data_IF_217379564576
#
_entry.id   IF_217379564576
#
_cell.length_a   1.000
_cell.length_b   1.000
_cell.length_c   1.000
_cell.angle_alpha   90.00
_cell.angle_beta   90.00
_cell.angle_gamma   90.00
#
_symmetry.space_group_name_H-M   'P 1'
#
loop_
_entity.id
_entity.type
_entity.pdbx_description
1 polymer ?
#
# COMPACT_ATOMS: atom_id res chain seq x y z
N UNK A 1 3.48 -0.49 -5.59
CA UNK A 1 2.10 -0.51 -5.70
C UNK A 1 2.28 -1.03 -6.80
N UNK A 2 0.59 -2.07 -6.83
CA UNK A 2 0.67 -2.75 -8.35
C UNK A 2 -0.88 -2.54 -8.31
N UNK A 3 -1.15 -2.29 -9.92
CA UNK A 3 -2.32 -2.40 -10.82
C UNK A 3 -2.55 -3.29 -9.99
N UNK A 4 -4.00 -3.75 -10.01
CA UNK A 4 -5.32 -4.50 -9.94
C UNK A 4 -5.69 -4.70 -11.16
N UNK A 5 -4.66 -5.46 -12.07
CA UNK A 5 -5.57 -5.92 -13.11
C UNK A 5 -6.37 -7.15 -12.96
N UNK A 6 -7.67 -6.77 -12.47
CA UNK A 6 -9.11 -7.71 -12.52
C UNK A 6 -10.07 -7.15 -12.28
N UNK A 7 -11.45 -7.47 -12.95
CA UNK A 7 -12.45 -7.30 -12.80
C UNK A 7 -13.10 -6.97 -11.35
N UNK A 8 -13.33 -5.32 -11.57
CA UNK A 8 -14.15 -5.02 -10.31
C UNK A 8 -15.47 -4.95 -10.42
N UNK A 9 -16.89 -5.23 -9.72
CA UNK A 9 -17.74 -5.54 -9.48
C UNK A 9 -18.44 -4.56 -10.56
N UNK A 10 -19.33 -4.72 -11.12
CA UNK A 10 -20.06 -3.58 -11.86
C UNK A 10 -20.75 -3.06 -11.33
N UNK A 11 -21.53 -1.84 -12.01
CA UNK A 11 -22.66 -0.95 -11.33
C UNK A 11 -23.82 -1.95 -11.26
N UNK A 12 -23.86 -2.90 -11.71
CA UNK A 12 -25.64 -3.91 -11.93
C UNK A 12 -24.92 -4.36 -10.47
N UNK A 13 -23.83 -5.49 -9.77
CA UNK A 13 -23.65 -5.40 -8.66
C UNK A 13 -24.50 -4.99 -7.60
N UNK A 14 -23.90 -3.43 -7.57
CA UNK A 14 -23.91 -2.95 -6.37
C UNK A 14 -25.95 -2.84 -6.31
N UNK A 15 -26.02 -2.19 -8.07
CA UNK A 15 -27.92 -2.05 -7.55
C UNK A 15 -28.58 -3.24 -7.03
N UNK A 16 -28.27 -4.48 -7.17
CA UNK A 16 -28.71 -5.97 -7.16
C UNK A 16 -28.65 -6.00 -5.38
N UNK A 17 -27.67 -5.63 -4.89
CA UNK A 17 -27.45 -5.55 -3.35
C UNK A 17 -27.85 -4.58 -2.28
N UNK A 18 -28.25 -3.22 -3.09
CA UNK A 18 -29.20 -2.54 -2.14
C UNK A 18 -30.54 -2.99 -2.35
N UNK A 19 -31.51 -2.56 -0.96
CA UNK A 19 -32.78 -3.65 -0.94
C UNK A 19 -33.40 -2.16 -1.44
N UNK A 20 -33.79 -1.56 -2.43
CA UNK A 20 -34.74 -0.64 -2.75
C UNK A 20 -35.75 -1.28 -3.85
N UNK A 21 -36.86 -0.26 -4.34
CA UNK A 21 -37.87 -0.86 -5.41
C UNK A 21 -37.45 -0.59 -6.43
N UNK A 22 -37.67 -1.89 -7.64
CA UNK A 22 -37.31 -1.55 -9.29
C UNK A 22 -37.07 -0.14 -9.62
N UNK A 23 -38.02 0.92 -9.22
CA UNK A 23 -37.86 2.17 -9.59
C UNK A 23 -36.68 3.03 -9.50
N UNK A 24 -36.85 2.74 -7.92
CA UNK A 24 -35.45 3.56 -6.96
C UNK A 24 -34.26 3.03 -7.58
N UNK A 25 -34.35 1.44 -8.17
CA UNK A 25 -32.93 0.65 -8.50
C UNK A 25 -32.45 1.05 -9.80
N UNK A 26 -33.60 1.22 -10.79
CA UNK A 26 -33.09 2.00 -12.40
C UNK A 26 -32.67 3.42 -12.30
N UNK A 27 -33.57 4.22 -11.43
CA UNK A 27 -32.23 5.65 -11.14
C UNK A 27 -31.03 4.82 -10.25
N UNK A 28 -31.28 5.01 -9.58
CA UNK A 28 -29.78 4.25 -9.13
C UNK A 28 -28.67 3.58 -10.11
N UNK A 29 -29.06 2.98 -11.09
CA UNK A 29 -28.08 2.48 -12.21
C UNK A 29 -28.07 3.78 -12.85
N UNK A 30 -28.99 4.39 -13.60
CA UNK A 30 -28.70 5.71 -14.45
C UNK A 30 -27.89 6.74 -13.66
N UNK A 31 -28.20 6.83 -12.20
CA UNK A 31 -27.19 7.63 -11.55
C UNK A 31 -25.74 7.50 -11.46
N UNK A 32 -25.53 5.98 -11.27
CA UNK A 32 -23.80 5.57 -11.29
C UNK A 32 -23.51 5.26 -12.49
N UNK A 33 -23.95 5.39 -13.64
CA UNK A 33 -23.18 5.38 -14.92
C UNK A 33 -23.14 6.37 -15.26
N UNK A 34 -23.61 7.44 -15.37
CA UNK A 34 -23.19 8.62 -15.39
C UNK A 34 -22.43 9.14 -14.77
N UNK A 35 -22.26 8.90 -13.47
CA UNK A 35 -21.22 9.09 -12.55
C UNK A 35 -19.96 8.22 -13.07
N UNK A 36 -20.01 6.74 -13.37
CA UNK A 36 -18.76 6.14 -13.81
C UNK A 36 -17.81 6.42 -15.05
N UNK A 37 -19.18 7.03 -16.06
CA UNK A 37 -18.72 7.72 -17.55
C UNK A 37 -17.62 8.59 -17.21
N UNK A 38 -17.83 10.03 -16.01
CA UNK A 38 -17.30 10.80 -16.29
C UNK A 38 -16.02 10.86 -14.89
N UNK A 39 -16.01 9.25 -14.33
CA UNK A 39 -14.58 9.19 -13.51
C UNK A 39 -13.96 8.34 -14.32
N UNK A 40 -14.47 7.49 -15.10
CA UNK A 40 -13.51 6.71 -16.37
C UNK A 40 -12.78 7.76 -16.65
N UNK A 41 -13.30 9.06 -17.38
CA UNK A 41 -12.72 10.11 -18.30
C UNK A 41 -11.43 10.58 -17.54
N UNK A 42 -12.16 11.22 -16.19
CA UNK A 42 -11.01 11.42 -15.96
C UNK A 42 -10.02 11.17 -14.75
N UNK A 43 -10.18 10.02 -14.94
CA UNK A 43 -8.94 8.87 -14.65
C UNK A 43 -7.41 9.04 -15.19
N UNK A 44 -7.86 8.86 -16.33
CA UNK A 44 -7.05 9.33 -17.68
C UNK A 44 -6.49 10.38 -17.44
N UNK A 45 -7.14 11.36 -17.68
CA UNK A 45 -6.73 12.85 -17.42
C UNK A 45 -6.27 13.03 -16.08
N UNK A 46 -7.11 13.13 -15.40
CA UNK A 46 -6.40 13.61 -13.99
C UNK A 46 -7.03 13.61 -12.68
N UNK A 47 -7.76 12.72 -11.72
CA UNK A 47 -9.04 12.52 -10.57
C UNK A 47 -8.71 14.26 -10.33
N UNK A 48 -7.87 14.56 -9.72
CA UNK A 48 -8.30 16.23 -9.43
C UNK A 48 -9.36 17.04 -10.06
N UNK A 49 -9.37 16.88 -11.11
CA UNK A 49 -10.43 17.19 -12.08
C UNK A 49 -11.77 17.15 -12.34
N UNK A 50 -12.20 15.69 -11.47
CA UNK A 50 -13.12 15.39 -11.58
C UNK A 50 -14.56 16.13 -10.56
N UNK A 51 -15.21 17.03 -11.75
CA UNK A 51 -16.57 17.71 -11.21
C UNK A 51 -17.91 16.88 -11.02
N UNK A 52 -18.46 16.36 -10.80
CA UNK A 52 -19.93 15.93 -10.29
C UNK A 52 -20.66 16.98 -10.40
N UNK A 53 -20.61 18.14 -10.44
CA UNK A 53 -21.49 18.99 -10.47
C UNK A 53 -21.71 19.67 -11.99
N UNK A 54 -20.88 19.26 -12.70
CA UNK A 54 -21.07 19.58 -13.55
C UNK A 54 -21.81 18.44 -14.79
N UNK A 55 -21.34 16.86 -14.33
CA UNK A 55 -21.98 16.14 -14.74
C UNK A 55 -24.05 15.72 -14.73
N UNK A 56 -24.32 16.34 -13.24
CA UNK A 56 -25.19 15.89 -12.74
C UNK A 56 -26.12 17.05 -12.91
N UNK A 57 -27.09 17.79 -13.60
CA UNK A 57 -27.67 18.58 -13.77
C UNK A 57 -28.52 18.68 -12.32
N UNK A 58 -28.14 20.36 -11.58
CA UNK A 58 -28.88 20.30 -10.58
C UNK A 58 -30.02 19.87 -10.05
N UNK A 59 -31.17 19.62 -10.43
CA UNK A 59 -32.33 18.76 -10.45
C UNK A 59 -32.62 17.88 -9.95
N UNK A 60 -31.50 17.02 -10.07
CA UNK A 60 -31.34 15.56 -10.10
C UNK A 60 -30.51 14.76 -9.15
N UNK A 61 -30.02 15.42 -8.05
CA UNK A 61 -29.42 14.12 -7.03
C UNK A 61 -30.80 13.33 -6.65
N UNK A 62 -30.83 12.32 -6.75
CA UNK A 62 -31.88 11.55 -6.24
C UNK A 62 -31.62 10.87 -4.91
N UNK A 63 -30.32 11.12 -4.84
CA UNK A 63 -29.95 10.13 -3.39
C UNK A 63 -28.96 11.15 -2.75
N UNK A 64 -29.66 11.30 -0.98
CA UNK A 64 -29.07 11.99 -0.38
C UNK A 64 -27.04 11.46 0.31
N UNK A 65 -26.92 12.23 1.33
CA UNK A 65 -25.61 11.70 1.17
C UNK A 65 -25.93 10.66 2.15
N UNK A 66 -26.92 10.39 3.15
CA UNK A 66 -26.86 9.59 4.28
C UNK A 66 -27.47 8.40 3.89
N UNK A 67 -28.16 8.74 2.73
CA UNK A 67 -28.64 7.52 2.19
C UNK A 67 -27.58 6.46 1.36
N UNK A 68 -26.67 6.99 0.78
CA UNK A 68 -25.54 6.74 0.07
C UNK A 68 -24.89 6.08 0.92
N UNK A 69 -24.37 6.76 2.12
CA UNK A 69 -23.66 6.26 3.40
C UNK A 69 -23.97 5.04 3.68
N UNK A 70 -25.46 4.96 4.00
CA UNK A 70 -25.98 3.91 4.84
C UNK A 70 -25.61 2.45 4.28
N UNK A 71 -26.42 2.98 2.38
CA UNK A 71 -26.05 1.46 1.48
C UNK A 71 -25.04 0.98 1.18
N UNK A 72 -23.58 1.89 1.12
CA UNK A 72 -22.22 1.52 1.36
C UNK A 72 -22.26 0.94 2.90
N UNK A 73 -22.08 1.06 3.74
CA UNK A 73 -22.26 0.51 4.67
C UNK A 73 -22.76 -0.82 5.38
N UNK A 74 -23.95 -0.79 4.80
CA UNK A 74 -24.99 -1.98 5.34
C UNK A 74 -24.85 -2.93 4.48
N UNK A 75 -24.70 -3.11 2.79
CA UNK A 75 -24.98 -3.64 1.80
C UNK A 75 -23.67 -3.64 0.91
N UNK A 76 -23.27 -2.76 0.45
CA UNK A 76 -22.61 -2.63 -0.61
C UNK A 76 -20.85 -3.49 0.21
N UNK A 77 -20.42 -2.90 1.12
CA UNK A 77 -19.30 -3.04 1.57
C UNK A 77 -19.26 -4.64 2.53
N UNK A 78 -20.59 -5.00 2.91
CA UNK A 78 -20.93 -6.32 3.31
C UNK A 78 -20.78 -7.27 2.39
N UNK A 79 -21.60 -7.08 1.60
CA UNK A 79 -21.15 -7.86 0.01
C UNK A 79 -20.85 -8.08 -0.57
N UNK A 80 -20.57 -7.21 -0.98
CA UNK A 80 -19.50 -7.14 -2.20
C UNK A 80 -18.04 -7.23 -2.18
N UNK A 81 -17.76 -7.14 -0.64
CA UNK A 81 -16.08 -7.04 -0.27
C UNK A 81 -15.30 -7.98 -0.75
N UNK A 82 -15.86 -9.65 -0.79
CA UNK A 82 -15.31 -10.87 -1.38
C UNK A 82 -15.32 -10.68 -3.29
N UNK A 83 -16.22 -9.87 -4.07
CA UNK A 83 -16.33 -9.77 -4.75
C UNK A 83 -15.40 -8.87 -5.77
N UNK A 84 -14.22 -8.19 -4.95
CA UNK A 84 -13.54 -6.63 -5.80
C UNK A 84 -12.53 -7.48 -5.87
N UNK A 85 -11.39 -7.15 -6.91
CA UNK A 85 -10.37 -8.18 -7.28
C UNK A 85 -9.32 -8.19 -5.86
N UNK A 86 -8.42 -9.14 -5.79
CA UNK A 86 -7.39 -9.30 -4.93
C UNK A 86 -6.15 -9.18 -5.89
N UNK A 87 -4.76 -8.93 -5.37
CA UNK A 87 -3.72 -8.42 -6.00
C UNK A 87 -3.25 -10.11 -5.43
N UNK A 88 -2.72 -10.63 -5.97
CA UNK A 88 -1.86 -12.27 -5.53
C UNK A 88 -0.66 -11.90 -5.97
N UNK A 89 0.20 -12.37 -4.98
CA UNK A 89 1.98 -12.77 -5.54
C UNK A 89 1.77 -13.91 -6.24
N UNK A 90 2.90 -14.74 -6.31
CA UNK A 90 3.36 -15.67 -6.94
C UNK A 90 2.94 -17.02 -6.43
N UNK A 91 2.89 -16.95 -5.13
CA UNK A 91 1.99 -18.12 -4.41
C UNK A 91 0.62 -18.24 -3.75
N UNK A 92 0.07 -17.77 -5.23
CA UNK A 92 -1.19 -17.14 -5.11
C UNK A 92 -1.83 -16.97 -4.44
N UNK A 93 -1.21 -16.36 -3.11
CA UNK A 93 -1.35 -15.82 -1.47
C UNK A 93 -1.62 -13.60 -1.92
N UNK A 94 -2.92 -13.55 -1.63
CA UNK A 94 -3.69 -12.38 -1.65
C UNK A 94 -3.09 -11.06 -0.66
N UNK A 95 -2.67 -10.01 -1.40
CA UNK A 95 -1.62 -9.10 -0.70
C UNK A 95 -2.37 -7.97 -1.28
N UNK A 96 -2.32 -6.89 0.03
CA UNK A 96 -2.90 -5.56 -0.06
C UNK A 96 -2.48 -4.42 -1.06
N UNK A 97 -3.19 -4.05 -2.05
CA UNK A 97 -2.73 -3.17 -2.86
C UNK A 97 -2.03 -1.94 -2.84
N UNK A 98 -1.93 -1.67 -1.63
CA UNK A 98 -1.48 -0.25 -1.30
C UNK A 98 -0.23 -0.48 -0.60
N UNK A 99 0.03 -1.64 0.60
CA UNK A 99 0.95 -1.95 1.18
C UNK A 99 1.98 -3.01 1.03
N UNK A 100 1.26 -3.81 0.10
CA UNK A 100 1.90 -5.09 -0.21
C UNK A 100 1.70 -5.92 0.96
N UNK A 101 1.02 -5.88 2.09
CA UNK A 101 1.04 -6.72 3.24
C UNK A 101 -0.66 -8.15 2.77
N UNK A 102 0.50 -9.21 3.26
CA UNK A 102 -0.07 -10.65 3.14
C UNK A 102 -1.52 -9.97 3.49
N UNK A 103 -2.89 -10.63 3.05
CA UNK A 103 -4.17 -10.52 3.82
C UNK A 103 -4.47 -11.47 5.18
N UNK A 104 -4.05 -10.76 6.13
CA UNK A 104 -4.07 -11.95 7.34
C UNK A 104 -4.81 -10.58 8.26
N UNK A 105 -5.31 -9.72 8.08
CA UNK A 105 -5.97 -8.94 9.07
C UNK A 105 -8.19 -8.74 8.11
N UNK A 106 -7.86 -7.89 9.20
CA UNK A 106 -9.10 -7.16 8.56
C UNK A 106 -8.91 -6.42 7.39
N UNK A 107 -9.71 -7.72 6.19
CA UNK A 107 -10.00 -6.61 5.13
C UNK A 107 -11.05 -5.02 5.01
N UNK A 108 -11.11 -4.54 4.29
CA UNK A 108 -11.72 -3.26 4.31
C UNK A 108 -11.64 -2.76 2.76
N UNK A 109 -13.09 -1.91 2.58
CA UNK A 109 -12.87 -1.16 1.37
C UNK A 109 -12.69 0.26 1.77
N UNK A 110 -11.46 0.79 1.19
CA UNK A 110 -11.19 2.32 0.89
C UNK A 110 -11.26 2.93 -0.65
N UNK A 111 -12.00 3.91 0.24
CA UNK A 111 -12.31 5.40 -1.36
C UNK A 111 -11.05 6.09 -1.63
N UNK A 112 -10.96 5.66 -2.74
CA UNK A 112 -9.59 6.32 -3.81
C UNK A 112 -10.38 8.12 -3.74
N UNK A 113 -11.26 8.49 -3.88
CA UNK A 113 -11.61 9.98 -3.43
C UNK A 113 -12.61 10.05 -2.51
N UNK A 114 -11.51 10.20 -0.96
CA UNK A 114 -12.91 10.39 0.06
C UNK A 114 -14.19 10.50 -0.03
N UNK A 115 -15.43 9.93 0.71
CA UNK A 115 -16.83 10.42 0.80
C UNK A 115 -17.13 11.07 1.87
N UNK A 116 -16.11 11.83 2.80
CA UNK A 116 -16.11 12.56 3.63
C UNK A 116 -16.67 13.86 3.68
N UNK A 117 -16.97 14.73 4.89
CA UNK A 117 -17.14 16.04 4.10
C UNK A 117 -16.59 16.69 3.19
N UNK A 118 -15.21 16.86 3.14
CA UNK A 118 -14.34 17.32 2.51
C UNK A 118 -13.61 16.46 1.25
N UNK A 119 -14.56 15.29 0.83
CA UNK A 119 -14.24 14.78 -0.37
C UNK A 119 -15.63 14.96 -1.12
N UNK A 120 -16.08 13.46 -1.37
CA UNK A 120 -17.88 13.50 -2.50
C UNK A 120 -17.97 12.39 -1.75
N UNK A 121 -19.39 12.08 -1.59
CA UNK A 121 -20.19 11.20 -0.56
C UNK A 121 -20.98 10.40 -1.97
N UNK A 122 -20.92 11.39 -3.34
CA UNK A 122 -21.52 10.70 -4.82
C UNK A 122 -20.35 9.56 -4.80
N UNK A 123 -19.52 9.21 -4.75
CA UNK A 123 -18.82 8.34 -5.30
C UNK A 123 -18.80 7.42 -4.11
N UNK A 124 -19.35 7.57 -3.01
CA UNK A 124 -19.46 6.51 -1.92
C UNK A 124 -19.63 5.06 -2.02
N UNK A 125 -20.47 4.63 -3.06
CA UNK A 125 -21.40 3.32 -3.67
C UNK A 125 -20.18 2.90 -4.93
N UNK A 126 -19.91 3.83 -5.47
CA UNK A 126 -19.34 3.72 -7.40
C UNK A 126 -17.82 2.45 -7.11
N UNK A 127 -18.03 1.41 -7.89
CA UNK A 127 -17.16 0.37 -7.82
C UNK A 127 -15.43 1.26 -8.15
N UNK A 128 -15.23 1.60 -9.64
CA UNK A 128 -14.26 2.06 -9.07
C UNK A 128 -13.55 2.86 -8.52
N UNK A 129 -14.00 3.65 -7.62
CA UNK A 129 -13.46 4.25 -6.35
C UNK A 129 -13.45 3.58 -5.14
N UNK A 130 -13.70 2.33 -4.95
CA UNK A 130 -13.81 1.61 -4.03
C UNK A 130 -12.42 0.04 -3.80
N UNK A 131 -11.76 0.22 -3.39
CA UNK A 131 -10.40 -0.49 -3.39
C UNK A 131 -9.89 -1.32 -2.04
N UNK A 132 -9.66 -2.46 -1.94
CA UNK A 132 -9.51 -3.39 -1.18
C UNK A 132 -8.82 -3.22 -0.03
N UNK A 133 -8.42 -3.06 1.15
CA UNK A 133 -6.87 -2.34 1.60
C UNK A 133 -7.42 -3.26 3.47
N UNK A 134 -5.91 -3.10 4.04
CA UNK A 134 -6.13 -3.38 5.69
C UNK A 134 -6.28 -1.99 6.00
N UNK A 135 -7.09 -2.66 7.54
CA UNK A 135 -7.08 -1.90 8.12
C UNK A 135 -6.32 -0.41 8.32
N UNK A 136 -5.32 -0.73 8.42
CA UNK A 136 -3.85 0.14 8.78
C UNK A 136 -3.82 1.04 7.68
N UNK A 137 -4.16 0.74 6.62
CA UNK A 137 -4.07 1.95 5.31
C UNK A 137 -5.37 2.74 5.62
N UNK A 138 -6.31 2.11 6.01
CA UNK A 138 -7.88 2.65 5.62
C UNK A 138 -7.74 3.98 6.73
N UNK A 139 -7.12 3.21 7.98
CA UNK A 139 -7.18 4.49 9.01
C UNK A 139 -6.40 5.52 8.77
N UNK A 140 -5.49 5.75 7.80
CA UNK A 140 -4.87 7.08 7.44
C UNK A 140 -5.64 8.22 7.05
N UNK A 141 -4.57 9.25 6.74
CA UNK A 141 -5.23 10.44 6.87
C UNK A 141 -5.97 10.91 5.68
N UNK A 142 -6.25 10.14 4.59
CA UNK A 142 -6.88 10.41 3.59
C UNK A 142 -8.50 10.56 3.62
N UNK A 143 -8.42 11.81 3.70
CA UNK A 143 -9.75 13.22 4.13
C UNK A 143 -10.69 13.74 3.16
N UNK A 144 -9.88 14.54 2.36
CA UNK A 144 -9.77 15.45 1.36
C UNK A 144 -9.49 14.89 0.04
N UNK A 145 -10.64 15.06 -0.75
CA UNK A 145 -10.58 15.00 -2.38
C UNK A 145 -9.44 15.96 -2.67
N UNK A 146 -8.27 15.64 -3.65
CA UNK A 146 -7.12 16.61 -3.74
C UNK A 146 -7.84 17.77 -4.71
N UNK A 147 -7.27 19.04 -4.31
CA UNK A 147 -7.19 20.51 -5.47
C UNK A 147 -6.40 20.81 -6.33
N UNK A 148 -5.33 19.90 -6.26
CA UNK A 148 -4.53 20.16 -7.43
C UNK A 148 -4.02 18.99 -7.98
N UNK A 149 -3.25 18.88 -9.47
CA UNK A 149 -2.65 17.58 -9.66
C UNK A 149 -1.83 17.02 -9.07
N UNK A 150 -0.74 17.76 -8.34
CA UNK A 150 0.19 17.40 -7.62
C UNK A 150 -0.05 16.42 -6.22
N UNK A 151 -1.52 16.89 -5.79
CA UNK A 151 -2.12 16.05 -4.49
C UNK A 151 -3.06 14.77 -5.44
N UNK A 152 -3.66 14.52 -6.48
CA UNK A 152 -4.41 13.99 -7.21
C UNK A 152 -4.28 12.52 -7.02
N UNK A 153 -5.14 12.15 -6.58
CA UNK A 153 -5.45 10.75 -6.02
C UNK A 153 -4.73 9.38 -7.03
N UNK A 154 -3.96 8.84 -6.76
CA UNK A 154 -3.71 7.45 -7.67
C UNK A 154 -4.79 6.26 -7.51
N UNK A 155 -4.97 5.89 -8.83
CA UNK A 155 -5.72 4.57 -8.91
C UNK A 155 -5.23 3.82 -9.45
N UNK A 156 -4.92 2.65 -8.34
CA UNK A 156 -4.57 1.39 -8.46
C UNK A 156 -5.17 0.61 -9.08
N UNK A 157 -6.03 0.44 -9.81
CA UNK A 157 -6.86 0.18 -11.15
C UNK A 157 -6.28 0.52 -12.41
N UNK A 158 -5.79 1.81 -12.50
CA UNK A 158 -5.37 2.06 -13.82
C UNK A 158 -3.61 2.13 -13.86
N UNK A 159 -3.27 2.87 -12.81
CA UNK A 159 -1.51 3.19 -12.17
C UNK A 159 -1.28 2.85 -11.56
N UNK A 160 0.25 1.98 -11.52
CA UNK A 160 1.52 1.36 -10.99
C UNK A 160 2.39 2.25 -10.84
N UNK A 161 3.22 2.29 -9.52
CA UNK A 161 4.11 3.01 -9.23
C UNK A 161 5.32 1.64 -8.63
N UNK A 162 6.17 1.28 -9.12
CA UNK A 162 6.85 0.42 -8.80
C UNK A 162 7.84 1.19 -7.80
N UNK A 163 7.73 1.34 -6.59
CA UNK A 163 8.09 2.00 -5.55
C UNK A 163 9.18 1.67 -4.59
N UNK A 164 9.19 -0.20 -4.53
CA UNK A 164 9.78 -0.92 -4.34
C UNK A 164 11.33 -0.49 -4.54
N UNK A 165 12.22 -0.58 -5.76
CA UNK A 165 13.31 -0.26 -6.41
C UNK A 165 13.83 0.83 -5.79
N UNK A 166 12.90 2.13 -4.48
CA UNK A 166 13.22 2.97 -4.32
C UNK A 166 13.18 2.96 -2.89
N UNK A 167 13.02 1.71 -2.21
CA UNK A 167 13.38 1.66 -0.75
C UNK A 167 14.55 1.78 -0.38
N UNK A 168 15.09 2.62 0.32
CA UNK A 168 16.09 2.58 1.43
C UNK A 168 16.07 2.19 2.28
N UNK A 169 17.27 1.46 2.89
CA UNK A 169 17.18 1.23 4.57
C UNK A 169 18.22 2.33 5.47
N UNK A 170 17.80 3.33 6.13
CA UNK A 170 18.90 3.59 7.49
C UNK A 170 18.87 3.16 8.61
N UNK A 171 19.57 3.34 9.58
CA UNK A 171 19.89 2.76 10.92
C UNK A 171 19.90 3.91 11.30
N UNK A 172 18.74 3.84 12.47
CA UNK A 172 18.44 4.92 13.99
C UNK A 172 19.38 4.14 14.76
N UNK A 173 20.48 4.71 15.32
CA UNK A 173 21.32 4.27 16.54
C UNK A 173 20.95 5.19 17.44
N UNK A 174 20.46 4.89 18.54
CA UNK A 174 20.38 4.97 19.97
C UNK A 174 20.59 4.42 21.01
N UNK A 175 21.37 5.11 21.95
CA UNK A 175 21.89 4.02 23.65
C UNK A 175 22.67 2.79 23.23
N UNK A 176 22.95 2.65 21.72
CA UNK A 176 23.80 1.34 21.55
C UNK A 176 22.52 0.22 21.08
N UNK A 177 21.40 0.31 20.41
CA UNK A 177 20.96 -0.20 19.82
C UNK A 177 20.58 0.44 18.59
N UNK A 178 20.13 -0.95 17.56
CA UNK A 178 19.92 -0.21 16.27
C UNK A 178 18.33 -0.51 15.82
N UNK A 179 17.69 0.58 15.16
CA UNK A 179 16.37 0.51 14.63
C UNK A 179 16.37 0.65 13.15
N UNK A 180 16.26 -0.21 12.62
CA UNK A 180 16.04 -0.21 11.14
C UNK A 180 14.74 0.51 10.29
N UNK A 181 15.23 1.58 9.58
CA UNK A 181 13.88 2.63 9.13
C UNK A 181 13.82 2.46 7.73
N UNK A 182 12.60 2.69 7.02
CA UNK A 182 12.35 2.99 5.44
C UNK A 182 12.40 3.95 5.08
N UNK A 183 13.24 4.66 3.99
CA UNK A 183 13.15 5.44 3.56
C UNK A 183 12.76 5.55 2.07
N UNK A 184 12.18 6.43 1.76
CA UNK A 184 11.34 6.34 0.14
C UNK A 184 12.37 7.34 -0.61
N UNK A 185 13.23 6.76 -1.62
CA UNK A 185 13.68 7.01 -2.17
C UNK A 185 13.01 8.38 -4.13
N UNK A 186 11.84 8.58 -3.26
CA UNK A 186 11.04 9.32 -4.63
C UNK A 186 11.80 10.49 -5.60
N UNK A 187 12.96 10.89 -4.97
CA UNK A 187 13.54 12.12 -5.55
C UNK A 187 14.68 11.57 -6.71
N UNK A 188 14.55 9.91 -6.63
CA UNK A 188 15.93 9.42 -7.43
C UNK A 188 14.88 8.43 -8.75
N UNK A 189 13.69 8.47 -8.53
CA UNK A 189 12.48 7.92 -9.28
C UNK A 189 12.51 8.70 -10.67
N UNK A 190 13.14 8.18 -11.79
CA UNK A 190 12.57 8.35 -13.19
C UNK A 190 11.36 9.06 -13.95
N UNK A 191 10.89 9.65 -13.23
CA UNK A 191 9.16 10.24 -12.88
C UNK A 191 9.77 11.51 -13.00
N UNK A 192 8.25 12.00 -13.69
CA UNK A 192 8.08 13.66 -13.96
C UNK A 192 8.14 14.44 -12.41
N UNK A 193 8.53 15.22 -12.05
CA UNK A 193 8.07 16.38 -10.79
C UNK A 193 6.80 16.05 -10.04
N UNK A 194 5.95 15.91 -10.68
CA UNK A 194 4.45 16.35 -10.68
C UNK A 194 3.94 14.41 -9.83
N UNK A 195 4.76 13.77 -10.76
CA UNK A 195 4.33 11.92 -10.50
C UNK A 195 4.81 11.76 -9.24
N UNK A 196 6.16 12.64 -9.09
CA UNK A 196 6.65 12.06 -7.42
C UNK A 196 6.31 12.47 -6.38
N UNK A 197 5.49 14.03 -6.89
CA UNK A 197 4.72 14.92 -5.45
C UNK A 197 3.43 13.91 -5.65
N UNK A 198 2.69 13.31 -6.50
CA UNK A 198 1.72 12.54 -5.89
C UNK A 198 1.99 11.11 -4.93
N UNK A 199 3.04 10.64 -5.56
CA UNK A 199 3.52 9.34 -4.81
C UNK A 199 3.77 9.84 -3.63
N UNK A 200 4.50 10.73 -3.56
CA UNK A 200 4.93 11.79 -1.94
C UNK A 200 3.61 11.29 -0.88
N UNK A 201 2.71 12.21 -1.66
CA UNK A 201 1.14 12.50 -1.51
C UNK A 201 0.81 11.08 -0.76
N UNK A 202 0.56 10.00 -1.64
CA UNK A 202 -0.09 8.70 -1.49
C UNK A 202 0.93 8.18 -0.80
N UNK A 203 2.23 7.96 -0.39
CA UNK A 203 2.60 7.26 0.94
C UNK A 203 2.38 7.74 2.03
N UNK A 204 2.13 9.04 2.08
CA UNK A 204 1.91 10.07 3.37
C UNK A 204 0.50 9.29 3.75
N UNK A 205 -0.40 9.65 2.94
CA UNK A 205 -1.78 9.69 3.01
C UNK A 205 -2.25 8.09 3.89
N UNK A 206 -1.55 7.35 3.28
CA UNK A 206 -1.61 5.94 3.33
C UNK A 206 -0.34 5.32 4.63
N UNK A 207 0.11 6.30 4.96
CA UNK A 207 0.87 6.09 6.34
C UNK A 207 1.91 4.76 5.86
N UNK A 208 2.46 4.62 4.60
CA UNK A 208 3.15 3.28 3.79
C UNK A 208 4.65 3.67 4.68
N UNK A 209 5.32 4.47 4.92
CA UNK A 209 6.35 4.46 5.67
C UNK A 209 6.22 3.43 6.94
N UNK A 210 4.93 3.89 8.16
CA UNK A 210 4.88 3.40 8.99
C UNK A 210 4.67 2.15 8.94
N UNK A 211 3.92 1.26 7.98
CA UNK A 211 3.97 0.12 8.00
C UNK A 211 5.18 -0.66 7.48
N UNK A 212 5.73 -0.08 6.40
CA UNK A 212 7.25 -0.80 6.30
C UNK A 212 8.46 -0.90 7.03
N UNK A 213 8.14 0.42 7.82
CA UNK A 213 9.28 0.20 9.32
C UNK A 213 8.84 -0.65 10.06
N UNK A 214 7.24 -0.97 9.96
CA UNK A 214 7.46 -2.52 10.98
C UNK A 214 7.75 -3.56 10.87
N UNK A 215 7.62 -3.43 9.48
CA UNK A 215 7.84 -5.03 8.64
C UNK A 215 9.69 -4.99 8.58
N UNK A 216 10.14 -4.12 8.57
CA UNK A 216 11.36 -4.04 8.42
C UNK A 216 12.47 -4.01 9.68
N UNK A 217 11.82 -3.82 11.08
CA UNK A 217 11.89 -3.90 12.17
C UNK A 217 11.66 -5.43 12.62
N UNK A 218 10.35 -6.05 12.17
CA UNK A 218 10.13 -7.78 12.07
C UNK A 218 11.60 -8.50 12.15
N UNK A 219 11.72 -8.06 10.41
CA UNK A 219 12.93 -8.76 9.59
C UNK A 219 14.20 -8.71 10.11
N UNK A 220 14.32 -7.80 10.99
CA UNK A 220 15.36 -7.34 12.00
C UNK A 220 15.42 -8.27 12.85
N UNK A 221 14.45 -8.18 13.76
CA UNK A 221 14.49 -8.80 14.96
C UNK A 221 14.65 -10.58 14.77
N UNK A 222 14.45 -10.95 13.56
CA UNK A 222 13.98 -12.35 12.92
C UNK A 222 15.54 -12.42 12.56
N UNK A 223 16.43 -11.98 11.86
CA UNK A 223 17.78 -11.91 11.72
C UNK A 223 18.94 -11.94 12.88
N UNK A 224 18.65 -10.77 13.79
CA UNK A 224 19.37 -10.93 15.05
C UNK A 224 18.57 -12.54 16.05
N UNK A 225 17.61 -12.73 15.84
CA UNK A 225 17.13 -14.27 16.71
C UNK A 225 18.28 -15.24 15.76
N UNK A 226 18.28 -15.28 14.46
CA UNK A 226 18.80 -16.65 13.93
C UNK A 226 20.49 -16.37 14.00
N UNK A 227 21.22 -14.99 14.24
CA UNK A 227 22.15 -14.91 14.70
C UNK A 227 22.80 -15.23 15.69
N UNK A 228 21.67 -15.09 17.03
CA UNK A 228 22.24 -15.88 18.12
C UNK A 228 21.80 -17.38 18.16
N UNK A 229 21.15 -17.99 17.25
CA UNK A 229 20.82 -19.49 17.49
C UNK A 229 22.10 -20.17 17.02
N UNK A 230 22.56 -19.33 15.62
CA UNK A 230 23.82 -19.85 14.83
C UNK A 230 25.47 -20.18 15.10
N UNK A 231 25.15 -18.32 15.43
CA UNK A 231 27.10 -18.48 15.45
C UNK A 231 27.49 -18.96 17.05
N UNK A 232 28.45 -19.24 17.22
CA UNK A 232 29.14 -19.71 18.20
C UNK A 232 30.22 -18.82 18.55
N UNK A 233 30.57 -18.04 17.71
CA UNK A 233 31.09 -16.78 17.73
C UNK A 233 31.15 -15.63 17.21
N UNK A 234 31.55 -13.68 17.93
CA UNK A 234 30.61 -12.99 17.88
C UNK A 234 31.94 -12.17 16.88
N UNK A 235 32.17 -12.08 15.77
CA UNK A 235 33.43 -11.36 15.29
C UNK A 235 32.71 -10.56 13.83
N UNK A 236 32.57 -9.43 13.64
CA UNK A 236 32.58 -8.29 12.29
C UNK A 236 32.82 -9.06 11.35
N UNK A 237 33.84 -10.29 10.52
CA UNK A 237 33.64 -10.67 9.81
C UNK A 237 32.76 -11.46 9.37
N UNK A 238 32.38 -12.51 10.92
CA UNK A 238 31.88 -13.50 10.67
C UNK A 238 30.16 -13.08 10.51
N UNK A 239 29.36 -12.07 11.10
CA UNK A 239 28.50 -11.34 11.21
C UNK A 239 28.49 -10.69 9.34
N UNK A 240 29.64 -10.13 8.98
CA UNK A 240 29.38 -9.64 7.43
C UNK A 240 29.31 -10.86 6.54
N UNK A 241 29.72 -12.14 6.92
CA UNK A 241 29.59 -13.24 5.82
C UNK A 241 28.04 -13.58 6.35
N UNK A 242 27.78 -13.95 7.25
CA UNK A 242 26.26 -14.25 7.79
C UNK A 242 25.29 -13.41 6.77
N UNK A 243 25.04 -11.96 7.00
CA UNK A 243 24.49 -10.78 5.89
C UNK A 243 24.53 -11.20 4.38
N UNK A 244 25.76 -11.71 4.15
CA UNK A 244 26.02 -11.77 2.52
C UNK A 244 25.69 -12.70 2.32
N UNK A 245 25.79 -14.23 3.08
CA UNK A 245 24.80 -15.34 2.79
C UNK A 245 22.91 -15.01 2.93
N UNK A 246 22.88 -14.73 4.03
CA UNK A 246 21.30 -14.37 4.06
C UNK A 246 20.84 -13.32 3.06
N UNK A 247 21.44 -12.19 2.87
CA UNK A 247 21.38 -11.99 1.51
C UNK A 247 21.01 -12.57 0.39
N UNK A 248 21.97 -13.87 -0.37
CA UNK A 248 21.88 -14.55 -1.10
C UNK A 248 20.37 -15.46 -1.58
N UNK A 249 20.47 -15.73 -0.04
CA UNK A 249 18.86 -16.74 0.27
C UNK A 249 17.67 -15.38 -0.11
N UNK A 250 17.61 -14.31 0.44
CA UNK A 250 16.90 -13.70 0.06
C UNK A 250 16.68 -13.22 -0.91
N UNK A 251 17.96 -13.08 -1.73
CA UNK A 251 17.69 -12.43 -3.55
C UNK A 251 17.12 -13.36 -4.07
N UNK A 252 16.98 -14.93 -3.98
CA UNK A 252 16.56 -16.11 -4.61
C UNK A 252 15.15 -15.99 -4.08
N UNK A 253 14.88 -15.76 -3.57
CA UNK A 253 12.97 -15.80 -3.29
C UNK A 253 12.45 -14.14 -3.01
N UNK A 254 13.05 -13.39 -3.01
CA UNK A 254 12.03 -12.03 -2.55
C UNK A 254 12.09 -11.36 -4.23
N UNK A 255 12.57 -11.90 -5.35
CA UNK A 255 11.90 -11.22 -6.54
C UNK A 255 11.48 -13.08 -7.94
N UNK A 256 10.31 -12.55 -8.42
CA UNK A 256 9.98 -13.61 -9.46
C UNK A 256 10.28 -13.00 -10.65
N UNK A 257 10.22 -13.88 -11.79
CA UNK A 257 10.26 -13.39 -13.32
C UNK A 257 8.81 -14.02 -13.74
N UNK A 258 8.07 -13.41 -14.33
CA UNK A 258 6.76 -13.48 -14.62
C UNK A 258 6.99 -12.66 -16.60
N UNK A 259 6.88 -13.32 -16.87
CA UNK A 259 6.95 -11.98 -18.97
C UNK A 259 8.00 -11.15 -18.99
N UNK A 260 9.15 -11.30 -18.56
CA UNK A 260 10.14 -10.47 -18.01
C UNK A 260 9.82 -9.43 -17.48
N UNK A 261 9.26 -9.66 -16.16
CA UNK A 261 8.76 -8.20 -14.71
C UNK A 261 9.23 -8.91 -14.04
N UNK A 262 10.21 -8.13 -12.89
CA UNK A 262 10.83 -8.50 -11.90
C UNK A 262 9.13 -8.07 -10.75
N UNK A 263 8.81 -9.31 -9.91
CA UNK A 263 8.10 -8.66 -8.84
C UNK A 263 8.08 -9.65 -7.90
N UNK A 264 8.54 -8.81 -6.64
CA UNK A 264 8.90 -9.25 -5.23
C UNK A 264 8.20 -9.27 -4.10
N UNK A 265 8.54 -10.95 -3.12
CA UNK A 265 7.50 -11.02 -2.50
C UNK A 265 7.92 -10.60 -0.86
N UNK A 266 6.81 -10.38 -0.38
CA UNK A 266 6.68 -8.87 0.72
C UNK A 266 7.75 -9.63 1.56
N UNK A 267 7.83 -10.47 2.19
CA UNK A 267 8.99 -10.73 3.27
C UNK A 267 10.50 -10.60 3.11
N UNK A 268 10.54 -11.28 1.72
CA UNK A 268 12.41 -11.71 1.91
C UNK A 268 12.77 -10.20 1.06
N UNK A 269 11.58 -9.55 0.32
CA UNK A 269 12.01 -8.36 -0.24
C UNK A 269 12.61 -7.45 1.26
N UNK A 270 11.77 -7.16 2.40
CA UNK A 270 12.57 -6.78 3.43
C UNK A 270 14.13 -7.29 3.88
N UNK A 271 13.81 -8.27 3.86
CA UNK A 271 15.23 -8.80 4.27
C UNK A 271 16.24 -9.02 3.74
N UNK A 272 16.19 -8.60 2.44
CA UNK A 272 16.45 -8.26 1.03
C UNK A 272 17.15 -7.08 1.50
N UNK A 273 16.67 -6.01 1.46
CA UNK A 273 17.22 -4.63 1.72
C UNK A 273 17.70 -4.60 2.99
N UNK A 274 17.47 -5.06 4.16
CA UNK A 274 18.19 -5.04 5.11
C UNK A 274 19.26 -5.24 5.16
N UNK A 275 19.62 -6.75 4.44
CA UNK A 275 20.96 -7.06 4.78
C UNK A 275 21.86 -6.24 3.66
N UNK A 276 21.09 -6.24 2.88
CA UNK A 276 22.37 -4.93 1.97
C UNK A 276 22.30 -3.95 2.21
N UNK A 277 21.37 -2.87 3.03
CA UNK A 277 22.09 -1.77 3.50
C UNK A 277 22.88 -2.55 4.79
N UNK A 278 23.19 -3.26 5.37
CA UNK A 278 23.91 -3.66 6.15
C UNK A 278 25.23 -3.52 5.96
N UNK A 279 25.52 -4.77 4.84
CA UNK A 279 26.46 -4.66 3.81
C UNK A 279 26.90 -3.49 3.48
N UNK A 280 26.12 -2.80 2.74
CA UNK A 280 26.61 -1.38 2.75
C UNK A 280 27.07 -0.12 3.34
N UNK A 281 26.68 -0.21 4.67
CA UNK A 281 27.06 0.83 5.69
C UNK A 281 28.38 0.63 6.02
N UNK A 282 28.44 -1.10 6.65
CA UNK A 282 30.07 -1.66 6.34
C UNK A 282 31.18 -1.26 5.54
N UNK A 283 31.08 -1.60 4.10
CA UNK A 283 31.82 -1.07 2.96
C UNK A 283 32.03 0.32 2.87
N UNK A 284 31.32 1.01 3.34
CA UNK A 284 31.51 2.75 3.86
C UNK A 284 32.24 2.79 4.68
N UNK A 285 32.60 1.93 5.40
CA UNK A 285 33.65 2.26 6.65
C UNK A 285 32.29 2.59 7.62
N UNK A 286 31.24 2.68 8.19
CA UNK A 286 30.43 2.28 8.88
C UNK A 286 30.31 1.34 9.89
N UNK A 287 30.15 1.28 11.40
CA UNK A 287 30.26 0.64 12.60
C UNK A 287 29.10 -0.45 13.04
N UNK A 288 27.69 -0.51 11.78
CA UNK A 288 26.90 -1.07 11.92
C UNK A 288 26.91 -2.17 12.50
N UNK A 289 27.89 -3.19 12.47
CA UNK A 289 28.08 -4.53 12.59
C UNK A 289 28.55 -4.72 13.95
N UNK A 290 29.83 -3.72 14.54
CA UNK A 290 30.01 -3.66 15.75
C UNK A 290 28.92 -3.18 16.66
N UNK A 291 28.00 -2.13 16.52
CA UNK A 291 27.00 -2.33 16.72
C UNK A 291 25.69 -3.49 17.47
N UNK A 292 25.53 -3.77 16.51
CA UNK A 292 25.29 -5.47 16.68
C UNK A 292 25.62 -6.00 17.32
N UNK A 293 27.01 -6.41 17.20
CA UNK A 293 27.55 -7.01 18.52
C UNK A 293 27.22 -6.97 19.48
N UNK A 294 27.59 -5.59 19.76
CA UNK A 294 27.66 -5.28 21.13
C UNK A 294 25.91 -5.49 21.78
N UNK A 295 24.72 -5.45 20.73
CA UNK A 295 23.26 -5.50 21.32
C UNK A 295 23.42 -6.69 21.50
N UNK A 296 23.91 -7.90 20.89
CA UNK A 296 23.87 -9.40 21.04
C UNK A 296 24.43 -9.77 22.46
N UNK A 297 25.36 -9.22 22.48
CA UNK A 297 26.37 -9.43 23.58
C UNK A 297 25.85 -8.90 25.06
N UNK A 298 25.25 -7.93 25.07
CA UNK A 298 24.42 -7.01 26.00
C UNK A 298 22.92 -7.95 26.26
N UNK A 299 22.53 -8.21 25.32
CA UNK A 299 21.43 -9.38 25.70
C UNK A 299 21.97 -10.74 26.27
N UNK A 300 22.77 -11.17 25.73
CA UNK A 300 23.09 -12.64 27.11
C UNK A 300 23.70 -12.16 28.00
N UNK A 301 23.80 -11.07 28.66
CA UNK A 301 24.43 -10.85 29.77
C UNK A 301 23.17 -10.49 30.47
N UNK A 302 21.82 -10.26 30.51
CA UNK A 302 20.50 -9.87 30.76
C UNK A 302 19.93 -11.40 31.03
N UNK A 303 20.15 -12.20 30.74
CA UNK A 303 20.31 -13.73 31.18
C UNK A 303 20.51 -14.46 31.89
#
# INVERSE_FOLDING_TARGET
MRTVNCNIPDIQDVVDVIPCNEGEKNKLKEYLEIIDEEYREKIVENLYLLNLDECLESESEPFDAEKLKQWYKNHVRQKLINSFPEVKNNDQIAIYPFCEAIFNTQITLEHIIPKGKKGDYRLCILPINLIKCCKECNTSNHSKKSKSEEESEINLYVESFEIANYIQVSFDVKEGRVKPEVEFAINDMQFMEIEKKRIQNFVKNYNLKMSYNHRIQIEFKKLLQLLKNHLSSYRTDILLSFFKYQREIYDDYAWYEKFDEKYWIDQNFFGLKLCEAIIQEHENGGDILTIILQMIEAEKMDR
#
